data_IF_938513522944
#
_entry.id   IF_938513522944
#
_cell.length_a   1.000
_cell.length_b   1.000
_cell.length_c   1.000
_cell.angle_alpha   90.00
_cell.angle_beta   90.00
_cell.angle_gamma   90.00
#
_symmetry.space_group_name_H-M   'P 1'
#
loop_
_entity.id
_entity.type
_entity.pdbx_description
1 polymer ?
#
# COMPACT_ATOMS: atom_id res chain seq x y z
N UNK A 1 -7.49 -14.52 -2.23
CA UNK A 1 -6.20 -14.77 -1.64
C UNK A 1 -5.25 -13.85 -2.13
N UNK A 2 -4.81 -13.16 -0.89
CA UNK A 2 -3.66 -11.58 -0.81
C UNK A 2 -2.48 -12.20 -0.87
N UNK A 3 -1.68 -11.96 -1.73
CA UNK A 3 -0.34 -11.69 -2.50
C UNK A 3 0.38 -10.27 -1.80
N UNK A 4 2.15 -10.63 -1.35
CA UNK A 4 2.48 -9.57 -1.57
C UNK A 4 3.67 -9.51 -2.90
N UNK A 5 3.54 -8.39 -3.45
CA UNK A 5 4.61 -8.51 -4.28
C UNK A 5 6.16 -7.86 -3.90
N UNK A 6 7.07 -8.35 -4.50
CA UNK A 6 8.55 -7.92 -4.49
C UNK A 6 8.67 -6.75 -3.88
N UNK A 7 7.58 -5.69 -4.91
CA UNK A 7 7.91 -4.21 -4.30
C UNK A 7 7.53 -4.08 -3.63
N UNK A 8 6.25 -4.36 -2.75
CA UNK A 8 5.30 -4.26 -2.08
C UNK A 8 6.67 -4.51 -0.71
N UNK A 9 7.22 -5.86 -0.45
CA UNK A 9 8.23 -6.27 0.60
C UNK A 9 9.43 -5.20 0.70
N UNK A 10 9.95 -4.93 -0.81
CA UNK A 10 10.94 -4.32 -0.63
C UNK A 10 10.95 -2.78 -0.18
N UNK A 11 9.69 -2.42 -0.22
CA UNK A 11 9.13 -1.15 -0.01
C UNK A 11 8.89 -1.25 1.73
N UNK A 12 8.19 -2.02 2.08
CA UNK A 12 7.86 -2.45 3.84
C UNK A 12 9.21 -2.35 4.24
N UNK A 13 9.94 -3.04 4.04
CA UNK A 13 11.33 -3.33 4.71
C UNK A 13 11.85 -1.99 5.04
N UNK A 14 12.14 -0.66 3.95
CA UNK A 14 12.44 0.22 3.79
C UNK A 14 11.47 1.34 4.81
N UNK A 15 10.13 1.17 5.11
CA UNK A 15 9.43 2.03 5.43
C UNK A 15 9.57 1.29 6.96
N UNK A 16 8.58 0.05 6.97
CA UNK A 16 8.30 -0.18 8.54
C UNK A 16 9.10 -1.19 8.97
N UNK A 17 10.11 -1.47 8.30
CA UNK A 17 10.86 -2.64 8.87
C UNK A 17 10.45 -4.02 9.14
N UNK A 18 11.63 -4.82 8.87
CA UNK A 18 11.55 -6.61 8.40
C UNK A 18 11.12 -6.78 7.53
N UNK A 19 10.54 -8.32 7.45
CA UNK A 19 9.95 -9.31 6.53
C UNK A 19 8.52 -9.20 6.45
N UNK A 20 7.00 -8.68 6.09
CA UNK A 20 5.94 -8.75 6.55
C UNK A 20 5.70 -9.95 5.72
N UNK A 21 4.52 -10.22 7.06
CA UNK A 21 3.68 -12.15 6.46
C UNK A 21 2.67 -11.26 5.95
N UNK A 22 1.70 -12.61 4.64
CA UNK A 22 0.65 -12.25 4.76
C UNK A 22 -0.57 -12.05 5.59
N UNK A 23 -0.68 -12.41 6.49
CA UNK A 23 -1.65 -12.68 7.64
C UNK A 23 -1.19 -11.63 8.54
N UNK A 24 -0.62 -10.77 8.55
CA UNK A 24 0.16 -9.36 9.21
C UNK A 24 -0.47 -8.35 8.23
N UNK A 25 -0.22 -8.61 6.69
CA UNK A 25 -0.63 -7.12 5.80
C UNK A 25 -2.59 -7.26 5.80
N UNK A 26 -3.02 -8.44 5.81
CA UNK A 26 -4.53 -8.51 5.88
C UNK A 26 -4.77 -7.94 6.85
N UNK A 27 -4.62 -7.71 8.67
CA UNK A 27 -5.08 -7.77 9.64
C UNK A 27 -5.10 -6.35 9.62
N UNK A 28 -3.92 -5.36 9.08
CA UNK A 28 -3.47 -4.14 9.02
C UNK A 28 -4.83 -3.75 8.03
N UNK A 29 -5.00 -4.43 7.07
CA UNK A 29 -5.96 -3.60 5.98
C UNK A 29 -7.25 -3.84 6.46
N UNK A 30 -7.99 -4.82 7.31
CA UNK A 30 -8.66 -4.71 7.63
C UNK A 30 -9.23 -3.70 9.24
N UNK A 31 -7.74 -3.39 9.52
CA UNK A 31 -7.86 -2.16 10.58
C UNK A 31 -7.93 -0.81 10.15
N UNK A 32 -7.56 -0.66 8.44
CA UNK A 32 -7.46 0.44 7.99
C UNK A 32 -8.88 1.04 7.69
N UNK A 33 -8.71 2.32 7.65
CA UNK A 33 -9.84 3.17 6.73
C UNK A 33 -9.98 2.86 4.82
N UNK A 34 -10.56 2.58 4.61
CA UNK A 34 -10.74 3.14 2.92
C UNK A 34 -10.53 4.55 3.00
N UNK A 35 -9.46 5.00 2.00
CA UNK A 35 -9.70 6.14 1.75
C UNK A 35 -9.86 6.11 -0.17
N UNK A 36 -10.12 4.92 -1.13
CA UNK A 36 -10.13 4.67 -1.68
C UNK A 36 -10.62 3.50 -2.54
N UNK A 37 -11.95 3.13 -2.78
CA UNK A 37 -12.06 1.29 -3.27
C UNK A 37 -11.29 1.12 -4.29
N UNK A 38 -11.40 -0.20 -4.98
CA UNK A 38 -10.53 -0.83 -6.09
C UNK A 38 -11.97 -0.39 -7.34
N UNK A 39 -11.59 -0.11 -8.21
CA UNK A 39 -12.86 0.36 -9.79
C UNK A 39 -12.34 0.53 -10.97
N UNK A 40 -13.33 -0.06 -12.02
CA UNK A 40 -12.74 0.09 -13.15
C UNK A 40 -13.62 1.57 -13.35
N UNK A 41 -12.83 2.58 -14.41
CA UNK A 41 -13.24 3.50 -15.23
C UNK A 41 -12.87 3.63 -16.54
N UNK A 42 -13.72 3.91 -17.49
CA UNK A 42 -13.67 3.94 -18.73
C UNK A 42 -12.41 5.47 -19.45
N UNK A 43 -10.98 5.49 -19.59
CA UNK A 43 -10.73 6.76 -20.34
C UNK A 43 -11.16 7.06 -21.52
N UNK A 44 -10.98 8.45 -22.27
CA UNK A 44 -11.43 8.67 -23.37
C UNK A 44 -11.62 7.96 -24.18
N UNK A 45 -10.98 7.72 -24.79
CA UNK A 45 -10.56 6.74 -25.86
C UNK A 45 -11.48 5.01 -25.71
N UNK A 46 -11.84 4.88 -24.88
CA UNK A 46 -13.18 3.95 -24.23
C UNK A 46 -12.00 2.93 -23.59
N UNK A 47 -10.99 2.82 -23.13
CA UNK A 47 -9.84 2.09 -22.47
C UNK A 47 -10.60 1.78 -21.37
N UNK A 48 -10.32 0.34 -20.97
CA UNK A 48 -10.36 0.57 -19.31
C UNK A 48 -8.86 0.49 -18.32
N UNK A 49 -9.49 1.45 -17.47
CA UNK A 49 -8.61 2.14 -16.41
C UNK A 49 -8.64 1.75 -15.03
N UNK A 50 -7.73 0.72 -14.79
CA UNK A 50 -8.07 -0.20 -13.23
C UNK A 50 -7.10 0.99 -12.17
N UNK A 51 -8.44 1.44 -10.94
CA UNK A 51 -7.84 2.08 -9.78
C UNK A 51 -7.64 1.33 -8.78
N UNK A 52 -6.64 1.12 -8.23
CA UNK A 52 -5.85 -0.14 -7.04
C UNK A 52 -7.02 1.09 -5.89
N UNK A 53 -7.27 0.25 -4.95
CA UNK A 53 -7.56 0.27 -3.35
C UNK A 53 -6.68 1.27 -2.51
N UNK A 54 -6.76 2.19 -1.86
CA UNK A 54 -5.99 2.77 -0.72
C UNK A 54 -6.50 2.24 0.52
N UNK A 55 -5.65 2.52 1.12
CA UNK A 55 -5.90 1.78 3.10
C UNK A 55 -5.25 2.37 3.45
N UNK A 56 -5.80 3.44 4.57
CA UNK A 56 -5.07 4.12 5.54
C UNK A 56 -4.91 3.69 7.02
N UNK A 57 -3.63 2.81 7.26
CA UNK A 57 -3.47 2.32 8.46
C UNK A 57 -3.51 3.44 9.85
N UNK A 58 -4.07 4.35 10.09
CA UNK A 58 -3.82 4.98 11.22
C UNK A 58 -2.95 4.81 12.36
N UNK A 59 -2.76 3.50 12.90
CA UNK A 59 -1.91 3.36 14.42
C UNK A 59 -0.37 2.98 13.66
N UNK A 60 -0.31 2.83 12.35
CA UNK A 60 1.31 2.59 11.82
C UNK A 60 1.66 3.88 10.72
N UNK A 61 0.79 4.87 10.97
CA UNK A 61 1.05 5.71 10.04
C UNK A 61 0.96 5.34 8.31
N UNK A 62 0.93 4.53 7.63
CA UNK A 62 1.38 3.81 6.62
C UNK A 62 -0.39 3.83 6.05
N UNK A 63 -0.03 4.06 4.49
CA UNK A 63 -0.97 3.72 3.15
C UNK A 63 -0.84 2.81 2.58
N UNK A 64 -1.65 1.49 2.44
CA UNK A 64 -1.34 0.36 1.40
C UNK A 64 -1.86 0.53 0.22
N UNK A 65 -1.36 0.31 -1.16
CA UNK A 65 -2.11 0.27 -2.57
C UNK A 65 -2.34 -1.28 -2.69
N UNK A 66 -3.11 -1.52 -3.12
CA UNK A 66 -4.76 -2.90 -3.05
C UNK A 66 -5.05 -2.95 -4.89
N UNK A 67 -4.61 -4.70 -5.35
CA UNK A 67 -4.98 -4.28 -6.53
C UNK A 67 -6.26 -5.69 -5.62
N UNK A 68 -7.22 -4.80 -5.79
CA UNK A 68 -8.09 -6.21 -4.97
C UNK A 68 -9.06 -7.08 -5.76
N UNK A 69 -8.33 -6.52 -7.63
CA UNK A 69 -9.09 -7.88 -8.07
C UNK A 69 -8.32 -9.05 -8.40
N UNK A 70 -6.97 -8.68 -8.40
CA UNK A 70 -5.89 -9.40 -8.49
C UNK A 70 -5.30 -10.32 -6.96
N UNK A 71 -5.97 -9.47 -5.92
CA UNK A 71 -5.79 -10.17 -4.47
C UNK A 71 -3.95 -9.23 -4.03
N UNK A 72 -3.38 -8.46 -5.27
CA UNK A 72 -1.85 -8.38 -4.76
C UNK A 72 -1.91 -6.80 -4.16
N UNK A 73 -1.03 -6.81 -3.38
CA UNK A 73 -0.68 -5.64 -2.30
C UNK A 73 0.43 -5.13 -3.44
N UNK A 74 0.59 -3.66 -3.49
CA UNK A 74 1.24 -3.55 -4.47
C UNK A 74 2.28 -2.83 -3.91
N UNK A 75 2.43 -1.72 -2.94
CA UNK A 75 3.05 -0.85 -2.33
C UNK A 75 2.61 -0.35 -0.93
N UNK A 76 3.70 -0.07 -0.37
CA UNK A 76 3.22 0.86 1.08
C UNK A 76 4.12 2.21 1.02
N UNK A 77 3.28 3.18 2.04
CA UNK A 77 3.85 4.17 1.87
C UNK A 77 3.93 4.87 3.22
N UNK A 78 4.37 5.50 4.20
CA UNK A 78 4.92 5.77 5.50
C UNK A 78 5.23 7.16 5.48
N UNK A 79 5.03 7.96 6.21
CA UNK A 79 5.22 9.49 6.54
C UNK A 79 6.79 9.38 7.01
N UNK A 80 7.53 8.65 7.46
CA UNK A 80 8.91 8.22 8.01
C UNK A 80 9.28 7.29 6.94
N UNK A 81 10.65 7.31 6.39
CA UNK A 81 11.35 6.28 6.20
C UNK A 81 13.05 6.06 6.44
N UNK A 82 12.70 4.80 7.74
CA UNK A 82 13.85 4.12 8.20
C UNK A 82 15.04 4.28 7.80
N UNK A 83 15.06 4.65 6.74
CA UNK A 83 16.92 4.32 5.86
C UNK A 83 17.21 5.52 5.16
N UNK A 84 16.08 6.40 4.97
CA UNK A 84 16.37 7.54 4.05
C UNK A 84 18.04 8.60 4.28
N UNK A 85 18.86 8.73 3.76
CA UNK A 85 19.65 9.81 4.32
C UNK A 85 19.29 11.44 4.22
N UNK A 86 17.94 11.51 3.70
CA UNK A 86 17.71 12.26 3.10
C UNK A 86 16.30 12.86 3.65
N UNK A 87 16.05 12.18 4.72
CA UNK A 87 14.92 12.63 5.77
C UNK A 87 14.93 13.54 6.44
N UNK A 88 15.73 15.12 5.81
CA UNK A 88 15.61 15.56 6.51
C UNK A 88 14.63 16.54 7.04
N UNK A 89 15.76 16.88 8.17
CA UNK A 89 14.50 17.97 9.66
C UNK A 89 13.57 19.01 8.25
N UNK A 90 12.64 18.59 8.11
CA UNK A 90 11.53 19.41 7.69
C UNK A 90 11.15 20.24 9.56
N UNK A 91 11.21 21.72 9.01
CA UNK A 91 10.65 22.40 10.07
C UNK A 91 9.36 22.12 11.28
#
# INVERSE_FOLDING_TARGET
>A
MLRLTDHFIKNWALRVGGVPTVEQVQHIIRESLVVQSCSTYAKRNGDPHRVLAIYWHTGLDVVLKVDEFSGNVVTVMSKSTKGNPYAGSGR
#
